data_IF_356652512205
#
_entry.id   IF_356652512205
#
_cell.length_a   1.000
_cell.length_b   1.000
_cell.length_c   1.000
_cell.angle_alpha   90.00
_cell.angle_beta   90.00
_cell.angle_gamma   90.00
#
_symmetry.space_group_name_H-M   'P 1'
#
loop_
_entity.id
_entity.type
_entity.pdbx_description
1 polymer ?
#
# COMPACT_ATOMS: atom_id res chain seq x y z
N UNK A 1 -53.89 1.91 22.10
CA UNK A 1 -52.71 2.60 21.20
C UNK A 1 -53.26 2.42 19.76
N UNK A 2 -53.66 2.96 18.39
CA UNK A 2 -54.28 2.44 17.64
C UNK A 2 -53.34 2.13 16.44
N UNK A 3 -53.71 0.80 16.05
CA UNK A 3 -53.02 0.05 14.86
C UNK A 3 -52.68 0.83 13.61
N UNK A 4 -53.50 1.91 13.54
CA UNK A 4 -53.04 2.93 12.56
C UNK A 4 -51.56 3.75 12.42
N UNK A 5 -51.76 4.19 14.21
CA UNK A 5 -50.24 4.71 13.77
C UNK A 5 -49.42 3.96 13.86
N UNK A 6 -49.22 2.69 14.43
CA UNK A 6 -48.54 1.37 14.30
C UNK A 6 -47.93 1.44 12.79
N UNK A 7 -49.04 1.31 11.97
CA UNK A 7 -48.97 0.54 10.22
C UNK A 7 -48.59 2.27 9.63
N UNK A 8 -48.25 3.59 10.36
CA UNK A 8 -47.82 4.55 9.89
C UNK A 8 -46.65 4.59 9.66
N UNK A 9 -46.12 4.40 11.08
CA UNK A 9 -44.48 4.14 11.37
C UNK A 9 -43.88 3.09 10.55
N UNK A 10 -44.52 1.86 10.52
CA UNK A 10 -43.96 0.80 10.08
C UNK A 10 -43.86 1.06 8.23
N UNK A 11 -44.84 1.67 7.91
CA UNK A 11 -44.72 2.58 6.18
C UNK A 11 -43.28 3.38 6.22
N UNK A 12 -43.21 4.07 7.12
CA UNK A 12 -42.43 5.42 7.02
C UNK A 12 -40.94 4.84 7.33
N UNK A 13 -40.62 3.68 8.24
CA UNK A 13 -39.63 2.85 8.06
C UNK A 13 -39.26 2.09 6.89
N UNK A 14 -40.28 1.54 6.50
CA UNK A 14 -39.52 0.71 5.38
C UNK A 14 -39.41 1.40 4.05
N UNK A 15 -40.37 2.90 3.76
CA UNK A 15 -39.60 3.59 2.75
C UNK A 15 -37.90 4.31 3.50
N UNK A 16 -37.91 4.85 4.31
CA UNK A 16 -36.76 5.41 4.88
C UNK A 16 -35.67 4.42 4.48
N UNK A 17 -36.11 3.07 5.04
CA UNK A 17 -34.67 1.78 5.04
C UNK A 17 -34.59 1.67 3.17
N UNK A 18 -35.74 1.69 2.06
CA UNK A 18 -35.70 1.58 1.03
C UNK A 18 -34.68 2.51 0.50
N UNK A 19 -34.70 3.80 0.60
CA UNK A 19 -34.05 5.13 0.57
C UNK A 19 -32.94 4.90 0.90
N UNK A 20 -32.35 4.99 2.03
CA UNK A 20 -31.06 4.90 2.75
C UNK A 20 -30.32 3.75 2.66
N UNK A 21 -30.96 2.52 2.41
CA UNK A 21 -29.67 1.24 1.99
C UNK A 21 -29.26 1.37 0.80
N UNK A 22 -29.56 1.50 0.01
CA UNK A 22 -28.80 1.52 -1.63
C UNK A 22 -27.76 2.35 -1.27
N UNK A 23 -27.58 3.98 -0.72
CA UNK A 23 -27.04 4.80 -0.66
C UNK A 23 -26.06 4.55 0.63
N UNK A 24 -26.40 3.81 1.75
CA UNK A 24 -25.63 3.44 2.97
C UNK A 24 -24.30 2.23 1.79
N UNK A 25 -25.03 1.50 0.99
CA UNK A 25 -24.52 0.42 0.16
C UNK A 25 -23.20 1.06 -0.55
N UNK A 26 -24.19 1.92 -0.94
CA UNK A 26 -22.97 2.14 -2.21
C UNK A 26 -21.85 3.05 -1.76
N UNK A 27 -21.87 4.08 -0.46
CA UNK A 27 -20.70 4.47 -0.08
C UNK A 27 -20.20 3.17 0.50
N UNK A 28 -20.51 2.24 0.87
CA UNK A 28 -19.68 1.51 1.89
C UNK A 28 -19.22 0.24 0.60
N UNK A 29 -19.61 0.09 -0.81
CA UNK A 29 -18.81 -0.33 -1.68
C UNK A 29 -17.68 0.60 -2.30
N UNK A 30 -17.60 1.71 -2.06
CA UNK A 30 -16.88 2.81 -2.95
C UNK A 30 -15.73 2.65 -2.22
N UNK A 31 -15.59 3.14 -0.31
CA UNK A 31 -14.86 3.08 0.44
C UNK A 31 -13.95 1.21 0.11
N UNK A 32 -14.87 0.61 -0.27
CA UNK A 32 -14.27 -1.09 0.16
C UNK A 32 -13.48 -0.96 -1.35
N UNK A 33 -13.80 -0.40 -2.28
CA UNK A 33 -13.03 -0.80 -3.46
C UNK A 33 -11.93 0.05 -3.65
N UNK A 34 -11.85 1.96 -2.89
CA UNK A 34 -10.69 2.65 -2.69
C UNK A 34 -9.85 1.55 -1.80
N UNK A 35 -9.91 0.96 -1.21
CA UNK A 35 -8.81 0.29 -0.11
C UNK A 35 -8.13 -0.79 -0.84
N UNK A 36 -9.13 -1.29 -1.43
CA UNK A 36 -8.48 -2.53 -2.39
C UNK A 36 -7.31 -2.12 -3.18
N UNK A 37 -8.12 -0.91 -3.77
CA UNK A 37 -6.80 -0.70 -5.47
C UNK A 37 -5.73 -0.09 -4.50
N UNK A 38 -6.26 0.68 -3.16
CA UNK A 38 -4.77 1.57 -3.26
C UNK A 38 -3.78 0.77 -2.08
N UNK A 39 -4.05 -0.60 -1.81
CA UNK A 39 -3.89 -1.46 -0.95
C UNK A 39 -2.71 -2.49 -2.09
N UNK A 40 -3.59 -2.70 -3.46
CA UNK A 40 -2.65 -3.36 -4.22
C UNK A 40 -2.01 -2.85 -4.97
N UNK A 41 -1.69 -1.75 -4.80
CA UNK A 41 -0.71 -0.42 -5.91
C UNK A 41 0.15 -0.48 -4.74
N UNK A 42 -0.12 -0.14 -4.09
CA UNK A 42 0.92 -0.18 -2.79
C UNK A 42 2.05 -1.30 -2.30
N UNK A 43 1.03 -2.76 -2.33
CA UNK A 43 2.04 -4.05 -2.57
C UNK A 43 3.01 -3.93 -3.58
N UNK A 44 2.31 -4.00 -5.02
CA UNK A 44 3.30 -3.71 -5.94
C UNK A 44 4.22 -3.07 -6.08
N UNK A 45 4.23 -1.79 -5.70
CA UNK A 45 5.34 -1.12 -5.37
C UNK A 45 6.53 -1.88 -4.82
N UNK A 46 5.89 -2.08 -3.55
CA UNK A 46 6.68 -2.86 -2.02
C UNK A 46 7.61 -4.17 -2.88
N UNK A 47 6.29 -5.03 -3.51
CA UNK A 47 7.37 -5.80 -4.18
C UNK A 47 8.52 -5.54 -5.19
N UNK A 48 7.98 -4.39 -6.45
CA UNK A 48 9.26 -4.03 -6.80
C UNK A 48 10.13 -3.05 -6.51
N UNK A 49 10.42 -2.83 -5.16
CA UNK A 49 11.52 -2.63 -4.25
C UNK A 49 11.68 -3.61 -3.70
N UNK A 50 11.81 -4.31 -3.30
CA UNK A 50 12.10 -5.81 -2.92
C UNK A 50 12.65 -6.38 -3.78
N UNK A 51 12.22 -6.63 -5.33
CA UNK A 51 13.01 -7.33 -6.10
C UNK A 51 14.03 -6.35 -6.87
N UNK A 52 14.20 -5.09 -6.77
CA UNK A 52 15.39 -3.99 -6.86
C UNK A 52 16.21 -4.16 -5.90
N UNK A 53 15.59 -4.30 -4.63
CA UNK A 53 16.73 -4.48 -3.89
C UNK A 53 18.12 -6.07 -3.69
N UNK A 54 16.77 -7.10 -3.99
CA UNK A 54 17.35 -8.03 -4.86
C UNK A 54 18.64 -7.95 -6.00
N UNK A 55 18.29 -6.89 -6.69
CA UNK A 55 19.06 -6.92 -8.02
C UNK A 55 20.42 -6.24 -7.49
N UNK A 56 20.09 -5.22 -6.68
CA UNK A 56 21.43 -4.55 -5.87
C UNK A 56 22.41 -5.39 -5.37
N UNK A 57 21.58 -6.37 -4.49
CA UNK A 57 22.48 -7.28 -3.61
C UNK A 57 23.48 -8.76 -4.52
N UNK A 58 22.61 -8.53 -5.82
CA UNK A 58 23.26 -9.56 -6.78
C UNK A 58 24.20 -8.86 -7.11
N UNK A 59 24.47 -7.97 -7.76
CA UNK A 59 25.45 -7.40 -8.00
C UNK A 59 26.72 -6.79 -7.34
N UNK A 60 26.19 -6.68 -6.28
CA UNK A 60 27.58 -6.35 -5.00
C UNK A 60 28.09 -7.99 -5.21
N UNK A 61 27.71 -9.46 -4.85
CA UNK A 61 27.97 -10.28 -4.86
C UNK A 61 28.67 -10.92 -5.88
N UNK A 62 28.65 -10.39 -7.44
CA UNK A 62 29.02 -10.33 -9.04
C UNK A 62 30.20 -9.58 -8.46
N UNK A 63 30.25 -7.90 -8.18
CA UNK A 63 31.48 -7.36 -7.83
C UNK A 63 32.17 -8.23 -6.83
N UNK A 64 32.15 -8.34 -6.00
CA UNK A 64 33.02 -9.20 -5.17
C UNK A 64 33.42 -10.66 -5.86
N UNK A 65 32.94 -11.68 -5.96
CA UNK A 65 33.35 -12.40 -7.07
C UNK A 65 34.49 -12.69 -8.10
N UNK A 66 34.27 -11.41 -8.51
CA UNK A 66 35.08 -10.77 -9.35
C UNK A 66 36.90 -10.95 -8.91
N UNK A 67 36.06 -9.73 -7.88
CA UNK A 67 36.94 -8.97 -6.99
C UNK A 67 38.05 -10.18 -6.28
N UNK A 68 37.74 -11.15 -6.06
CA UNK A 68 38.75 -12.22 -5.38
C UNK A 68 39.46 -12.91 -6.19
N UNK A 69 38.37 -12.97 -7.98
CA UNK A 69 39.72 -13.61 -8.87
C UNK A 69 41.16 -12.36 -9.17
N UNK A 70 41.78 -11.74 -8.59
CA UNK A 70 42.70 -10.50 -8.50
C UNK A 70 43.64 -11.94 -7.85
N UNK A 71 44.87 -11.38 -8.97
CA UNK A 71 45.96 -12.35 -8.45
C UNK A 71 47.10 -11.25 -8.71
N UNK A 72 47.60 -10.97 -7.96
CA UNK A 72 48.79 -9.57 -7.35
C UNK A 72 49.10 -9.10 -6.16
N UNK A 73 49.63 -8.34 -6.47
CA UNK A 73 50.05 -7.48 -4.94
C UNK A 73 48.91 -6.59 -4.50
N UNK A 74 48.09 -6.70 -3.53
CA UNK A 74 46.63 -5.99 -3.02
C UNK A 74 47.28 -4.63 -2.84
N UNK A 75 46.12 -3.75 -2.64
CA UNK A 75 46.20 -2.47 -2.67
C UNK A 75 47.57 -1.50 -3.77
N UNK A 76 48.24 -2.58 -4.04
CA UNK A 76 48.88 -1.91 -5.28
C UNK A 76 47.57 -1.26 -6.99
N UNK A 77 48.90 -0.29 -7.45
CA UNK A 77 47.55 0.56 -8.38
C UNK A 77 47.19 -0.16 -10.03
N UNK A 78 47.91 -1.87 -9.79
CA UNK A 78 47.28 -2.56 -10.42
C UNK A 78 45.95 -3.37 -9.92
N UNK A 79 45.54 -3.85 -8.72
CA UNK A 79 44.67 -3.50 -7.80
C UNK A 79 43.22 -2.97 -7.79
N UNK A 80 43.81 -1.39 -7.85
CA UNK A 80 42.52 -0.64 -7.61
C UNK A 80 41.99 -0.40 -9.03
N UNK A 81 43.37 -0.35 -10.35
CA UNK A 81 42.52 -0.61 -11.08
C UNK A 81 41.95 -1.88 -11.82
N UNK A 82 41.63 -2.33 -11.44
CA UNK A 82 41.31 -4.11 -11.33
C UNK A 82 39.87 -3.38 -10.50
N UNK A 83 39.75 -3.49 -9.34
CA UNK A 83 38.54 -3.07 -8.42
C UNK A 83 37.79 -2.12 -9.34
N UNK A 84 38.53 -1.08 -9.87
CA UNK A 84 37.53 0.24 -10.97
C UNK A 84 36.97 -0.23 -11.96
N UNK A 85 37.82 -1.03 -12.80
CA UNK A 85 36.96 -1.85 -14.16
C UNK A 85 35.95 -2.89 -13.80
N UNK A 86 35.93 -3.58 -12.31
CA UNK A 86 34.83 -4.29 -11.90
C UNK A 86 33.83 -3.28 -11.43
N UNK A 87 33.39 -2.63 -10.94
CA UNK A 87 32.66 -1.42 -10.68
C UNK A 87 32.05 -0.49 -11.71
N UNK A 88 33.08 -0.17 -12.99
CA UNK A 88 32.37 0.33 -14.01
C UNK A 88 31.54 -0.88 -14.74
N UNK A 89 31.70 -1.59 -14.77
CA UNK A 89 30.80 -2.56 -15.19
C UNK A 89 29.48 -2.46 -14.26
N UNK A 90 29.19 -2.35 -13.26
CA UNK A 90 28.00 -2.75 -12.60
C UNK A 90 27.20 -1.46 -12.67
N UNK A 91 26.10 -1.50 -12.45
CA UNK A 91 24.96 -0.19 -11.82
C UNK A 91 25.34 0.37 -10.74
N UNK A 92 24.64 -0.43 -9.77
CA UNK A 92 24.49 0.00 -8.23
C UNK A 92 25.68 -0.06 -7.20
N UNK A 93 26.81 -0.77 -7.65
CA UNK A 93 27.84 -0.49 -6.94
C UNK A 93 28.89 0.57 -7.22
N UNK A 94 29.25 1.92 -6.23
CA UNK A 94 29.65 2.66 -6.49
C UNK A 94 31.51 3.01 -6.06
N UNK A 95 31.83 1.95 -5.46
CA UNK A 95 33.26 1.80 -5.21
C UNK A 95 33.51 -0.01 -4.25
N UNK A 96 34.24 -0.06 -4.52
CA UNK A 96 35.02 -1.23 -3.77
C UNK A 96 36.30 -1.32 -2.75
N UNK A 97 36.25 -1.60 -1.51
CA UNK A 97 37.35 -1.35 -0.88
C UNK A 97 37.96 -2.86 -0.46
N UNK A 98 39.11 -2.74 -0.49
CA UNK A 98 39.55 -3.88 0.19
C UNK A 98 39.62 -3.48 2.03
N UNK A 99 39.29 -4.54 2.71
CA UNK A 99 39.24 -4.66 4.00
C UNK A 99 39.95 -6.18 4.73
N UNK A 100 40.60 -5.74 5.77
CA UNK A 100 40.83 -6.91 6.92
C UNK A 100 40.44 -6.60 7.79
N UNK A 101 39.16 -7.84 8.22
CA UNK A 101 38.60 -7.60 9.37
C UNK A 101 37.42 -6.07 9.36
N UNK A 102 38.11 -5.18 10.00
CA UNK A 102 37.24 -4.20 10.08
C UNK A 102 37.98 -2.55 9.70
N UNK A 103 39.29 -3.21 9.30
CA UNK A 103 40.31 -2.28 8.70
C UNK A 103 40.41 -1.68 7.35
N UNK A 104 39.88 -1.29 6.61
CA UNK A 104 39.29 -0.63 5.10
C UNK A 104 41.05 -0.03 4.63
N UNK A 105 41.63 -0.51 3.89
CA UNK A 105 42.69 -0.65 3.39
C UNK A 105 43.34 0.47 1.80
N UNK A 106 42.21 0.24 1.53
CA UNK A 106 42.46 0.94 0.04
C UNK A 106 41.03 0.76 -0.87
N UNK A 107 40.46 1.92 -1.49
CA UNK A 107 39.45 1.11 -2.46
C UNK A 107 40.21 1.79 -4.11
N UNK A 108 39.20 1.88 -5.01
CA UNK A 108 39.65 2.44 -6.39
C UNK A 108 40.01 3.26 -6.60
N UNK A 109 39.40 4.31 -5.55
CA UNK A 109 40.58 5.59 -5.80
C UNK A 109 41.24 6.32 -4.52
N UNK A 110 40.93 5.68 -3.09
CA UNK A 110 41.67 6.35 -1.93
C UNK A 110 42.37 4.83 -1.68
N UNK A 111 43.67 5.42 -1.41
CA UNK A 111 45.07 4.37 -0.64
C UNK A 111 44.74 5.72 0.50
N UNK A 112 44.57 5.57 2.14
CA UNK A 112 45.00 5.82 2.84
C UNK A 112 46.10 5.80 3.62
N UNK A 113 47.26 6.42 4.33
CA UNK A 113 48.46 5.96 4.57
C UNK A 113 48.14 5.41 5.68
N UNK A 114 47.31 4.96 6.81
CA UNK A 114 46.90 4.44 7.68
C UNK A 114 45.71 3.72 7.32
N UNK A 115 45.23 2.54 7.91
CA UNK A 115 44.15 1.82 7.47
C UNK A 115 43.29 2.11 8.62
N UNK A 116 41.67 2.74 7.41
CA UNK A 116 40.80 3.00 8.60
C UNK A 116 40.10 2.25 8.97
N UNK A 117 39.87 2.18 10.21
CA UNK A 117 39.25 1.23 10.66
C UNK A 117 37.35 1.64 11.35
N UNK A 118 36.49 0.90 10.32
CA UNK A 118 34.97 1.16 10.73
C UNK A 118 34.58 0.77 12.21
N UNK A 119 33.14 1.73 12.34
CA UNK A 119 32.86 1.53 13.74
C UNK A 119 31.79 0.07 13.45
N UNK A 120 31.31 -0.35 14.64
CA UNK A 120 30.32 -1.74 14.11
C UNK A 120 29.88 -1.85 13.35
N UNK A 121 29.58 -3.28 12.95
CA UNK A 121 28.42 -2.99 11.35
C UNK A 121 27.04 -3.15 12.36
N UNK A 122 26.07 -2.54 11.53
CA UNK A 122 24.76 -2.51 12.06
C UNK A 122 23.59 -3.60 11.71
N UNK A 123 24.57 -4.77 10.80
CA UNK A 123 24.08 -5.91 10.86
C UNK A 123 25.13 -7.49 10.40
N UNK A 124 25.19 -8.08 11.38
CA UNK A 124 25.63 -9.54 10.76
C UNK A 124 25.40 -10.56 10.36
N UNK A 125 25.65 -11.24 9.72
CA UNK A 125 25.21 -12.78 9.30
C UNK A 125 26.23 -13.48 8.92
N UNK A 126 26.21 -14.76 9.67
CA UNK A 126 27.43 -15.34 10.01
C UNK A 126 27.74 -16.09 8.22
N UNK A 127 28.74 -16.93 7.81
CA UNK A 127 29.89 -16.79 8.78
C UNK A 127 30.30 -15.36 8.32
N UNK A 128 30.35 -15.08 7.44
CA UNK A 128 31.53 -13.50 7.08
C UNK A 128 30.82 -12.02 6.17
N UNK A 129 29.30 -12.22 6.29
CA UNK A 129 28.90 -11.12 5.88
C UNK A 129 28.52 -9.92 6.85
N UNK A 130 28.95 -8.57 7.02
CA UNK A 130 28.76 -7.69 7.44
C UNK A 130 27.87 -6.25 6.48
N UNK A 131 27.06 -5.93 7.55
CA UNK A 131 26.79 -4.73 6.64
C UNK A 131 26.61 -3.22 7.71
N UNK A 132 27.37 -2.04 7.01
CA UNK A 132 27.06 -1.02 7.74
C UNK A 132 26.21 0.66 6.89
N UNK A 133 24.97 0.67 7.65
CA UNK A 133 24.42 1.53 6.92
C UNK A 133 24.78 2.98 7.41
N UNK A 134 24.77 3.87 6.20
CA UNK A 134 24.87 5.51 6.64
C UNK A 134 25.85 6.08 7.06
N UNK A 135 27.25 5.56 6.56
CA UNK A 135 28.56 5.66 7.30
C UNK A 135 29.31 6.71 6.07
N UNK A 136 29.65 7.77 6.78
CA UNK A 136 30.49 8.26 6.32
C UNK A 136 32.00 8.12 6.92
N UNK A 137 33.00 7.96 5.22
CA UNK A 137 34.05 7.70 5.86
C UNK A 137 34.85 8.55 4.96
N UNK A 138 36.28 8.39 5.10
CA UNK A 138 37.14 9.03 4.29
C UNK A 138 37.66 8.33 2.88
N UNK A 139 36.48 7.33 2.34
CA UNK A 139 36.52 6.82 1.46
C UNK A 139 35.44 7.41 0.30
N UNK A 140 34.23 8.15 1.19
CA UNK A 140 32.52 8.81 0.29
C UNK A 140 32.65 10.05 1.23
N UNK A 141 33.38 11.19 1.61
CA UNK A 141 33.34 12.35 2.15
C UNK A 141 32.31 12.74 2.08
N UNK A 142 31.69 13.07 3.21
CA UNK A 142 30.11 13.90 2.79
C UNK A 142 28.96 13.00 2.34
N UNK A 143 29.15 11.76 2.33
CA UNK A 143 28.05 10.82 1.32
C UNK A 143 27.84 9.83 2.09
N UNK A 144 26.73 9.49 2.99
CA UNK A 144 26.76 8.94 3.88
C UNK A 144 26.32 7.13 3.21
N UNK A 145 26.80 6.50 2.67
CA UNK A 145 26.81 5.10 1.87
C UNK A 145 26.12 4.00 2.64
N UNK A 146 26.02 3.03 1.84
CA UNK A 146 25.68 1.47 2.65
C UNK A 146 27.37 0.61 2.20
N UNK A 147 27.67 0.26 3.07
CA UNK A 147 29.14 -0.80 3.14
C UNK A 147 28.50 -2.14 3.16
N UNK A 148 28.59 -2.87 2.53
CA UNK A 148 28.41 -4.34 2.42
C UNK A 148 29.94 -5.38 2.21
N UNK A 149 30.18 -5.22 3.45
CA UNK A 149 31.31 -6.26 3.38
C UNK A 149 30.96 -8.15 3.56
N UNK A 150 31.78 -8.78 2.80
CA UNK A 150 31.66 -10.09 2.99
C UNK A 150 33.35 -10.84 2.13
N UNK A 151 34.17 -11.10 3.38
CA UNK A 151 35.15 -11.34 3.38
C UNK A 151 36.21 -10.27 3.46
N UNK A 152 37.15 -10.53 2.60
CA UNK A 152 38.08 -9.18 2.02
C UNK A 152 36.97 -7.97 1.67
N UNK A 153 36.21 -8.10 0.80
CA UNK A 153 35.69 -7.09 0.12
C UNK A 153 34.60 -6.55 0.42
N UNK A 154 34.52 -5.34 0.20
CA UNK A 154 33.62 -4.47 1.05
C UNK A 154 32.79 -3.30 -0.52
N UNK A 155 31.88 -3.74 -0.65
CA UNK A 155 30.73 -2.77 -1.70
C UNK A 155 30.32 -1.78 -1.14
N UNK A 156 30.43 -0.75 -1.49
CA UNK A 156 29.86 0.76 -1.05
C UNK A 156 28.72 0.44 -2.44
N UNK A 157 27.31 1.27 -1.79
CA UNK A 157 25.90 1.58 -2.02
C UNK A 157 25.88 2.57 -1.70
N UNK A 158 24.89 3.28 -2.68
CA UNK A 158 23.91 4.42 -2.42
C UNK A 158 22.83 4.17 -2.19
N UNK A 159 22.51 4.17 -0.60
CA UNK A 159 21.24 4.03 0.03
C UNK A 159 20.20 4.40 -0.56
N UNK A 160 20.22 4.97 -1.94
CA UNK A 160 19.22 5.25 -3.20
C UNK A 160 18.69 4.91 -3.90
N UNK A 161 20.04 4.08 -4.03
CA UNK A 161 20.13 2.32 -5.38
C UNK A 161 18.67 1.62 -5.17
N UNK A 162 18.93 1.37 -3.58
CA UNK A 162 18.05 0.20 -3.27
C UNK A 162 16.36 0.83 -3.83
N UNK A 163 16.10 1.95 -4.19
CA UNK A 163 14.50 2.42 -3.56
C UNK A 163 14.62 3.77 -4.88
N UNK A 164 15.29 4.24 -5.48
CA UNK A 164 14.88 4.69 -6.68
C UNK A 164 14.10 3.95 -7.73
N UNK A 165 12.39 3.87 -7.26
CA UNK A 165 11.83 3.95 -8.08
C UNK A 165 11.34 4.89 -8.90
N UNK A 166 10.97 4.28 -10.45
CA UNK A 166 11.27 4.54 -12.23
C UNK A 166 9.77 5.62 -11.32
N UNK A 167 9.09 5.61 -10.32
CA UNK A 167 7.50 6.50 -10.05
C UNK A 167 7.48 7.58 -9.89
N UNK A 168 7.10 8.25 -10.78
CA UNK A 168 6.77 9.75 -11.14
C UNK A 168 6.29 10.69 -10.12
N UNK A 169 5.78 9.58 -8.81
CA UNK A 169 4.65 9.56 -7.87
C UNK A 169 5.58 10.04 -6.39
N UNK A 170 5.52 11.52 -6.34
CA UNK A 170 6.26 12.61 -5.49
C UNK A 170 5.70 12.33 -4.09
N UNK A 171 4.28 12.14 -4.21
CA UNK A 171 3.72 11.68 -2.83
C UNK A 171 4.48 10.38 -2.02
N UNK A 172 4.39 9.64 -2.65
CA UNK A 172 5.28 8.33 -2.25
C UNK A 172 6.10 8.32 -1.47
N UNK A 173 5.81 8.19 -0.15
CA UNK A 173 6.98 7.88 0.85
C UNK A 173 7.33 6.01 0.92
N UNK A 174 8.58 5.69 1.46
CA UNK A 174 9.15 4.41 1.67
C UNK A 174 10.18 4.62 2.50
N UNK A 175 10.21 3.40 3.10
CA UNK A 175 11.61 3.00 3.76
C UNK A 175 11.83 1.57 3.71
N UNK A 176 13.29 1.22 3.24
CA UNK A 176 13.75 -0.03 3.64
C UNK A 176 14.01 -0.58 4.39
N UNK A 177 13.85 -1.22 5.61
CA UNK A 177 14.37 -1.51 6.79
C UNK A 177 14.95 -3.64 6.94
N UNK A 178 15.65 -3.33 8.03
CA UNK A 178 15.80 -5.19 8.17
C UNK A 178 15.03 -5.06 9.28
N UNK A 179 14.63 -6.45 9.18
CA UNK A 179 13.63 -7.11 10.28
C UNK A 179 14.18 -7.76 11.59
N UNK A 180 15.49 -8.03 11.84
CA UNK A 180 15.92 -8.18 12.53
C UNK A 180 16.26 -6.78 13.34
N UNK A 181 17.04 -6.36 13.33
CA UNK A 181 17.35 -5.14 13.52
C UNK A 181 16.49 -4.01 13.75
N UNK A 182 15.30 -4.30 12.83
CA UNK A 182 14.94 -2.55 12.45
C UNK A 182 14.64 -1.43 12.21
N UNK A 183 16.64 -1.37 11.95
CA UNK A 183 17.17 -0.13 10.85
C UNK A 183 16.58 -0.22 9.90
N UNK A 184 16.36 0.93 9.63
CA UNK A 184 16.41 1.61 7.87
C UNK A 184 17.75 1.32 7.36
N UNK A 185 17.50 0.95 5.70
CA UNK A 185 19.17 1.30 5.23
C UNK A 185 18.52 1.84 3.80
N UNK A 186 17.95 2.19 3.86
CA UNK A 186 17.33 2.72 2.26
C UNK A 186 16.00 3.90 2.85
N UNK A 187 16.02 5.26 2.58
CA UNK A 187 14.54 5.80 3.17
C UNK A 187 13.95 6.83 1.85
N UNK A 188 13.27 6.79 1.75
CA UNK A 188 13.21 8.30 0.34
C UNK A 188 13.14 9.31 0.68
N UNK A 189 13.47 10.37 0.30
CA UNK A 189 14.05 12.00 0.61
C UNK A 189 12.73 12.65 0.83
N UNK A 190 11.18 12.49 0.59
CA UNK A 190 10.48 13.23 1.53
C UNK A 190 10.02 12.34 2.64
N UNK A 191 11.07 11.61 3.26
CA UNK A 191 10.37 11.22 4.90
C UNK A 191 11.76 10.33 5.12
N UNK A 192 11.99 10.51 6.87
CA UNK A 192 12.66 10.12 7.77
C UNK A 192 12.93 8.58 8.28
N UNK A 193 13.82 8.36 8.55
CA UNK A 193 13.97 6.80 9.23
C UNK A 193 12.82 6.80 10.38
N UNK A 194 13.06 8.10 11.11
CA UNK A 194 12.71 8.53 12.78
C UNK A 194 11.27 8.18 12.49
N UNK A 195 10.82 8.64 11.49
CA UNK A 195 8.97 8.99 11.41
C UNK A 195 8.33 7.40 11.07
N UNK A 196 9.18 6.16 10.27
CA UNK A 196 9.00 5.07 9.86
C UNK A 196 9.17 4.28 10.98
N UNK A 197 9.83 4.30 12.00
CA UNK A 197 10.52 3.41 13.28
C UNK A 197 9.11 3.01 13.63
N UNK A 198 8.61 4.33 14.33
CA UNK A 198 7.27 3.26 15.18
C UNK A 198 6.48 2.80 14.69
N UNK A 199 6.30 2.70 13.02
CA UNK A 199 5.14 2.33 12.08
C UNK A 199 5.67 0.50 11.81
N UNK A 200 6.84 0.28 12.13
CA UNK A 200 7.39 -1.10 11.98
C UNK A 200 6.38 -1.71 12.63
N UNK A 201 5.79 -1.68 13.98
CA UNK A 201 5.59 -2.11 14.74
C UNK A 201 3.63 -2.64 14.73
N UNK A 202 3.02 -1.87 13.79
CA UNK A 202 1.49 -2.65 13.32
C UNK A 202 1.52 -3.98 13.06
N UNK A 203 1.13 -5.22 13.27
CA UNK A 203 1.00 -6.46 12.68
C UNK A 203 -0.34 -6.14 11.81
N UNK A 204 -0.70 -5.10 11.21
CA UNK A 204 -1.55 -5.12 10.18
C UNK A 204 -1.01 -4.53 8.85
N UNK A 205 -0.68 -5.52 7.71
CA UNK A 205 -0.46 -4.94 7.05
C UNK A 205 -0.69 -4.24 5.84
N UNK A 206 -1.62 -3.35 6.14
CA UNK A 206 -2.33 -2.14 5.69
C UNK A 206 -2.97 -1.29 6.86
N UNK A 207 -2.50 0.05 6.93
CA UNK A 207 -3.10 0.74 7.73
C UNK A 207 -3.23 2.24 7.89
N UNK A 208 -4.12 2.86 8.48
CA UNK A 208 -3.79 4.67 8.24
C UNK A 208 -3.00 5.15 9.58
N UNK A 209 -2.33 5.78 9.29
CA UNK A 209 -2.08 6.73 10.67
C UNK A 209 -2.03 8.54 9.56
N UNK A 210 -3.04 9.02 10.93
CA UNK A 210 -3.19 10.76 10.52
C UNK A 210 -3.61 10.95 8.91
N UNK A 211 -3.06 11.39 7.79
CA UNK A 211 -3.38 11.22 6.34
C UNK A 211 -2.86 10.67 5.42
N UNK A 212 -2.32 9.98 6.07
CA UNK A 212 -1.21 9.04 5.24
C UNK A 212 -1.85 7.59 5.22
N UNK A 213 -1.79 6.59 4.33
CA UNK A 213 -1.61 5.07 4.37
C UNK A 213 -0.45 4.41 4.29
N UNK A 214 -0.24 3.23 5.27
CA UNK A 214 1.02 2.43 5.44
C UNK A 214 0.48 1.08 4.80
N UNK A 215 1.57 0.87 4.25
CA UNK A 215 1.07 -0.81 4.05
C UNK A 215 3.03 -1.14 4.21
N UNK A 216 3.14 -2.34 5.09
CA UNK A 216 3.98 -3.12 5.08
C UNK A 216 4.36 -4.43 4.50
N UNK A 217 5.39 -4.77 3.50
CA UNK A 217 5.41 -5.97 2.66
C UNK A 217 6.95 -6.69 3.30
N UNK A 218 6.93 -7.64 3.19
CA UNK A 218 8.58 -8.44 3.79
C UNK A 218 8.73 -9.15 2.32
N UNK A 219 10.26 -9.13 2.18
CA UNK A 219 10.98 -10.19 1.56
C UNK A 219 10.97 -11.79 1.93
N UNK A 220 10.69 -12.84 1.04
CA UNK A 220 10.27 -14.05 1.04
C UNK A 220 11.71 -14.68 1.19
N UNK A 221 12.58 -13.68 0.59
CA UNK A 221 14.32 -14.21 0.37
C UNK A 221 15.33 -14.28 1.44
N UNK A 222 14.91 -13.00 2.09
CA UNK A 222 16.31 -12.21 3.19
C UNK A 222 15.20 -11.51 3.83
N UNK A 223 15.97 -11.10 5.57
CA UNK A 223 15.04 -10.85 6.85
C UNK A 223 14.90 -8.81 6.24
N UNK A 224 14.45 -8.53 5.00
CA UNK A 224 14.02 -7.28 4.19
C UNK A 224 12.75 -7.04 4.72
N UNK A 225 12.11 -5.94 5.35
CA UNK A 225 11.18 -5.48 4.51
C UNK A 225 10.97 -4.17 4.14
N UNK A 226 9.91 -3.43 3.56
CA UNK A 226 9.62 -2.18 2.95
C UNK A 226 8.45 -1.82 3.84
N UNK A 227 8.74 -0.51 4.20
CA UNK A 227 6.76 0.39 4.60
C UNK A 227 6.90 1.14 3.75
N UNK A 228 5.88 1.27 2.67
CA UNK A 228 5.19 1.80 1.90
C UNK A 228 4.27 3.27 2.66
N UNK A 229 3.97 4.49 1.92
CA UNK A 229 3.35 4.97 2.15
C UNK A 229 2.74 6.19 1.07
N UNK A 230 1.55 6.27 1.04
CA UNK A 230 1.26 7.32 0.24
C UNK A 230 0.21 8.93 0.25
N UNK A 231 0.03 9.77 0.14
CA UNK A 231 -0.74 10.84 0.14
C UNK A 231 -2.10 10.85 -0.01
N UNK A 232 -3.53 10.85 0.92
CA UNK A 232 -4.40 10.25 0.51
C UNK A 232 -5.32 11.05 -0.78
N UNK A 233 -4.49 11.91 -1.75
CA UNK A 233 -4.90 12.43 -2.73
C UNK A 233 -5.49 12.02 -3.83
N UNK A 234 -5.12 10.76 -4.02
CA UNK A 234 -5.03 9.45 -5.00
C UNK A 234 -6.69 9.04 -4.56
N UNK A 235 -6.25 8.33 -3.13
CA UNK A 235 -7.69 7.73 -2.79
C UNK A 235 -8.92 8.50 -2.81
N UNK A 236 -9.16 9.72 -2.63
CA UNK A 236 -10.05 10.91 -3.14
C UNK A 236 -10.48 11.12 -4.39
N UNK A 237 -9.16 11.15 -5.21
CA UNK A 237 -10.06 11.72 -6.88
C UNK A 237 -10.89 10.12 -7.50
N UNK A 238 -10.05 9.02 -7.49
CA UNK A 238 -10.71 7.75 -7.91
C UNK A 238 -11.95 7.33 -6.67
N UNK A 239 -12.29 7.43 -5.39
CA UNK A 239 -13.35 7.66 -4.94
C UNK A 239 -14.34 8.64 -5.22
N UNK A 240 -14.04 9.72 -5.47
CA UNK A 240 -15.19 10.99 -6.20
C UNK A 240 -15.37 10.53 -7.39
N UNK A 241 -14.98 10.06 -8.64
CA UNK A 241 -15.14 9.17 -9.57
C UNK A 241 -15.78 8.01 -9.26
N UNK A 242 -15.59 7.37 -8.71
CA UNK A 242 -16.47 6.16 -7.85
C UNK A 242 -18.01 6.55 -7.57
N UNK A 243 -17.96 7.30 -6.41
CA UNK A 243 -19.21 7.90 -6.20
C UNK A 243 -19.93 8.30 -6.88
N UNK A 244 -19.46 9.73 -7.81
CA UNK A 244 -20.16 9.86 -9.22
C UNK A 244 -20.69 8.97 -10.02
N UNK A 245 -19.89 7.90 -10.25
CA UNK A 245 -20.42 6.95 -11.61
C UNK A 245 -21.46 6.26 -10.38
N UNK A 246 -21.46 5.31 -8.83
CA UNK A 246 -22.29 4.64 -8.23
C UNK A 246 -23.47 5.41 -7.86
N UNK A 247 -23.72 6.69 -7.51
CA UNK A 247 -24.40 7.54 -6.48
C UNK A 247 -25.63 7.36 -7.67
N UNK A 248 -25.45 7.45 -9.20
CA UNK A 248 -26.94 7.75 -9.88
C UNK A 248 -27.44 6.06 -10.06
N UNK A 249 -26.47 4.83 -10.17
CA UNK A 249 -26.79 3.22 -9.89
C UNK A 249 -27.33 3.31 -9.05
N UNK A 250 -27.21 3.90 -7.75
CA UNK A 250 -28.03 3.84 -6.37
C UNK A 250 -29.07 4.59 -6.40
N UNK A 251 -29.86 5.63 -7.32
CA UNK A 251 -30.91 6.44 -7.68
C UNK A 251 -31.32 5.60 -8.36
N UNK A 252 -31.43 5.17 -9.28
CA UNK A 252 -31.91 4.28 -10.61
C UNK A 252 -33.13 3.27 -9.65
N UNK A 253 -31.86 2.10 -8.63
CA UNK A 253 -32.20 0.99 -8.28
C UNK A 253 -33.19 1.59 -7.39
N UNK A 254 -33.23 2.50 -6.53
CA UNK A 254 -34.07 3.52 -5.71
C UNK A 254 -35.24 3.81 -6.07
N UNK A 255 -35.60 3.93 -7.90
CA UNK A 255 -36.89 4.33 -8.53
C UNK A 255 -37.57 3.25 -8.92
N UNK A 256 -36.17 2.67 -9.06
CA UNK A 256 -37.00 1.01 -9.82
C UNK A 256 -37.52 0.43 -8.63
N UNK A 257 -37.50 -0.25 -7.40
CA UNK A 257 -38.18 -0.75 -6.20
C UNK A 257 -38.98 0.63 -5.80
N UNK A 258 -38.93 2.21 -5.54
CA UNK A 258 -40.36 2.80 -5.17
C UNK A 258 -41.75 2.27 -6.38
N UNK A 259 -41.02 2.04 -8.12
CA UNK A 259 -41.88 1.96 -8.93
C UNK A 259 -42.35 0.50 -8.88
N UNK A 260 -42.07 -0.21 -8.24
CA UNK A 260 -42.22 -1.90 -7.54
C UNK A 260 -43.27 -2.11 -6.36
N UNK A 261 -42.58 -1.09 -5.75
CA UNK A 261 -43.54 -1.05 -4.54
C UNK A 261 -45.23 -0.70 -4.79
N UNK A 262 -44.64 0.86 -5.80
CA UNK A 262 -46.29 1.83 -5.81
C UNK A 262 -47.32 0.41 -6.89
N UNK A 263 -46.43 -0.21 -7.71
CA UNK A 263 -47.23 -1.28 -8.74
C UNK A 263 -48.06 -2.09 -7.56
N UNK A 264 -47.28 -2.94 -6.79
CA UNK A 264 -47.54 -3.92 -5.69
C UNK A 264 -49.05 -3.10 -4.94
N UNK A 265 -48.65 -2.29 -4.50
CA UNK A 265 -50.07 -1.57 -4.03
C UNK A 265 -50.75 -0.99 -4.25
N UNK A 266 -50.98 -0.91 -5.88
CA UNK A 266 -51.85 -0.39 -6.37
C UNK A 266 -52.91 -1.39 -6.93
N UNK A 267 -52.05 -2.98 -6.74
CA UNK A 267 -52.21 -4.00 -7.59
C UNK A 267 -53.38 -4.65 -6.07
N UNK A 268 -52.58 -4.49 -4.95
CA UNK A 268 -53.42 -4.93 -3.73
C UNK A 268 -54.37 -4.16 -3.39
N UNK A 269 -54.69 -2.54 -3.57
CA UNK A 269 -55.50 -1.77 -3.42
C UNK A 269 -56.52 -1.64 -4.56
N UNK A 270 -56.51 -2.47 -5.52
CA UNK A 270 -56.98 -2.75 -7.23
C UNK A 270 -59.03 -2.58 -6.39
N UNK A 271 -59.55 -1.68 -7.10
CA UNK A 271 -61.22 -2.10 -6.43
C UNK A 271 -61.47 -3.30 -6.43
N UNK A 272 -61.17 -3.94 -7.44
CA UNK A 272 -61.20 -5.38 -7.77
C UNK A 272 -61.30 -6.15 -6.02
N UNK A 273 -59.91 -6.70 -5.88
CA UNK A 273 -59.61 -6.57 -4.77
C UNK A 273 -60.20 -6.84 -3.29
N UNK A 274 -60.40 -5.16 -3.00
CA UNK A 274 -61.04 -4.16 -2.02
C UNK A 274 -62.67 -4.89 -2.14
N UNK A 275 -62.98 -5.08 -3.40
CA UNK A 275 -64.56 -5.59 -3.66
C UNK A 275 -64.57 -7.29 -3.11
N UNK A 276 -63.32 -7.19 -3.42
CA UNK A 276 -63.69 -9.36 -2.96
C UNK A 276 -63.19 -9.40 -1.42
N UNK A 277 -62.52 -8.55 -1.12
CA UNK A 277 -62.44 -8.50 0.51
C UNK A 277 -63.55 -8.58 1.26
N UNK A 278 -64.19 -7.41 0.69
CA UNK A 278 -65.73 -6.58 1.38
C UNK A 278 -66.54 -7.43 0.92
N UNK A 279 -66.69 -8.39 0.15
CA UNK A 279 -67.54 -9.73 -0.17
C UNK A 279 -67.35 -10.49 0.97
N UNK A 280 -66.14 -10.94 0.61
CA UNK A 280 -65.67 -12.07 1.53
C UNK A 280 -65.71 -11.86 3.48
N UNK A 281 -65.77 -10.70 3.66
CA UNK A 281 -65.86 -10.27 4.88
C UNK A 281 -67.12 -9.53 5.15
N UNK A 282 -68.11 -10.00 4.54
CA UNK A 282 -69.44 -9.30 4.30
C UNK A 282 -69.54 -8.13 4.81
N UNK A 283 -68.99 -7.37 4.61
CA UNK A 283 -69.09 -5.56 4.77
C UNK A 283 -69.30 -4.74 3.69
N UNK A 284 -71.04 -5.55 2.94
CA UNK A 284 -71.46 -4.77 1.94
C UNK A 284 -72.81 -5.02 2.59
N UNK A 285 -73.59 -3.49 2.95
CA UNK A 285 -74.74 -3.55 3.30
C UNK A 285 -75.55 -2.89 1.96
N UNK A 286 -76.44 -3.67 1.80
CA UNK A 286 -77.18 -3.00 0.61
C UNK A 286 -78.39 -1.94 0.84
N UNK A 287 -78.57 -1.01 0.55
CA UNK A 287 -79.70 -0.10 0.83
C UNK A 287 -80.74 -0.10 -0.89
N UNK A 288 -81.56 -0.70 -0.58
CA UNK A 288 -82.53 -0.63 -2.18
C UNK A 288 -83.42 0.64 -1.62
N UNK A 289 -83.93 1.36 -2.53
CA UNK A 289 -84.41 2.65 -2.43
C UNK A 289 -85.66 2.46 -3.74
N UNK A 290 -86.69 1.99 -3.60
CA UNK A 290 -87.66 1.51 -4.37
C UNK A 290 -88.03 3.06 -5.14
N UNK A 291 -87.78 2.97 -6.93
CA UNK A 291 -88.53 4.24 -7.51
C UNK A 291 -89.48 3.62 -7.80
N UNK A 292 -90.58 4.15 -7.38
CA UNK A 292 -92.19 3.68 -7.79
C UNK A 292 -92.45 5.26 -8.92
N UNK A 293 -92.55 4.64 -10.20
CA UNK A 293 -93.43 5.32 -11.18
C UNK A 293 -94.76 5.38 -11.14
N UNK A 294 -95.12 6.48 -10.63
CA UNK A 294 -97.00 6.79 -10.71
C UNK A 294 -97.30 7.37 -11.39
N UNK A 295 -97.76 6.18 -12.52
CA UNK A 295 -98.31 6.30 -14.30
C UNK A 295 -99.82 7.49 -13.65
N UNK A 296 -100.26 8.51 -13.71
CA UNK A 296 -101.62 8.82 -14.20
C UNK A 296 -102.55 9.01 -15.13
#
# INVERSE_FOLDING_TARGET
MSRSALYKALRIFGIALVILLPVVLASWLAQHRARVETNDQLRSFSQLALQKTEMVIHEVEQARKKAMQYQGIICSPQHQRYMLDIVRSLLYVEDLIYAQGADFLCSTAVHPDTAWRVETANYIKKPDVAIYYYRDTPFYPGFAMTYMQRGHYVAVINPLSYSALISSDRDLAYGLFDTKTNQFFSVSKNTDAAALRPLIRSEDTFFQQGRRVYTVAHSANRPIAVIMSTSRVGYYQNLYDQIVLTLPLGLIGSGLMLMLWLRIRRQYHSPRSRLQRALSRRQLCLHYQPIVDIKK
#
